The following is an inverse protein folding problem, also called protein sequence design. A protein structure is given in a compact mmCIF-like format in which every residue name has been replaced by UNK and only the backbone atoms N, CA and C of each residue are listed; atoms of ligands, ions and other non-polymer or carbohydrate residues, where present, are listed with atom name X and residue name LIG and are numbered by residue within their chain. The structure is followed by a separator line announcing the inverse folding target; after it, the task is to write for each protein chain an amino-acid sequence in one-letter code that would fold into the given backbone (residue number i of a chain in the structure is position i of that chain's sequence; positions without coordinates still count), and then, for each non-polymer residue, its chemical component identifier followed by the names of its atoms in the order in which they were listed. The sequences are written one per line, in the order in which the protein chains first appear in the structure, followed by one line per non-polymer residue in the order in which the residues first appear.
data_IF_172607647358
#
_entry.id   IF_172607647358
#
_cell.length_a   1.000
_cell.length_b   1.000
_cell.length_c   1.000
_cell.angle_alpha   90.00
_cell.angle_beta   90.00
_cell.angle_gamma   90.00
#
_symmetry.space_group_name_H-M   'P 1'
#
loop_
_entity.id
_entity.type
_entity.pdbx_description
1 polymer ?
#
# COMPACT_ATOMS: atom_id res chain seq x y z
N UNK A 1 -4.26 -61.17 6.07
CA UNK A 1 -4.04 -60.61 7.65
C UNK A 1 -3.73 -59.42 7.35
N UNK A 2 -4.41 -58.33 7.78
CA UNK A 2 -6.16 -58.24 8.44
C UNK A 2 -6.41 -57.02 7.82
N UNK A 3 -7.47 -57.19 8.27
CA UNK A 3 -9.16 -56.20 7.94
C UNK A 3 -9.03 -55.10 8.30
N UNK A 4 -9.14 -53.81 8.20
CA UNK A 4 -10.00 -52.99 8.84
C UNK A 4 -11.28 -52.13 7.68
N UNK A 5 -12.47 -52.35 7.69
CA UNK A 5 -13.83 -52.12 7.05
C UNK A 5 -14.24 -51.15 8.23
N UNK A 6 -14.82 -49.98 7.87
CA UNK A 6 -15.79 -49.09 8.11
C UNK A 6 -16.56 -48.60 7.56
N UNK A 7 -17.08 -49.07 6.45
CA UNK A 7 -19.00 -48.75 7.26
C UNK A 7 -19.96 -47.81 6.99
N UNK A 8 -20.05 -47.36 5.56
CA UNK A 8 -21.41 -47.20 4.67
C UNK A 8 -22.33 -46.06 6.12
N UNK A 9 -22.78 -45.34 4.89
CA UNK A 9 -24.28 -45.16 4.99
C UNK A 9 -24.54 -43.83 4.21
N UNK A 10 -25.40 -43.79 3.06
CA UNK A 10 -26.68 -44.29 2.40
C UNK A 10 -27.31 -42.82 2.89
N UNK A 11 -27.72 -42.51 1.27
CA UNK A 11 -28.97 -41.79 0.74
C UNK A 11 -28.41 -40.65 0.35
N UNK A 12 -28.55 -40.19 -0.92
CA UNK A 12 -29.33 -40.03 -1.97
C UNK A 12 -30.59 -39.28 -1.30
N UNK A 13 -30.54 -38.00 -1.17
CA UNK A 13 -32.04 -37.26 -1.25
C UNK A 13 -32.08 -36.24 -2.18
N UNK A 14 -32.77 -36.61 -3.33
CA UNK A 14 -32.89 -35.41 -4.26
C UNK A 14 -34.62 -34.82 -3.67
N UNK A 15 -34.66 -33.64 -3.51
CA UNK A 15 -36.02 -32.76 -3.88
C UNK A 15 -35.40 -31.32 -3.87
N UNK A 16 -35.39 -30.92 -4.60
CA UNK A 16 -36.43 -31.04 -6.52
C UNK A 16 -37.30 -28.93 -5.80
N UNK A 17 -36.78 -27.93 -6.80
CA UNK A 17 -37.82 -26.92 -7.12
C UNK A 17 -38.13 -26.05 -6.09
N UNK A 18 -38.33 -25.01 -6.40
CA UNK A 18 -38.54 -23.73 -7.76
C UNK A 18 -37.62 -22.39 -7.57
N UNK A 19 -36.92 -21.77 -8.37
CA UNK A 19 -36.73 -20.67 -9.06
C UNK A 19 -36.22 -20.12 -9.98
N UNK A 20 -37.25 -20.39 -11.11
CA UNK A 20 -36.86 -19.76 -12.84
C UNK A 20 -37.14 -18.53 -12.59
N UNK A 21 -36.26 -17.47 -13.12
CA UNK A 21 -35.77 -16.21 -13.71
C UNK A 21 -34.90 -16.02 -14.96
N UNK A 22 -35.11 -16.81 -15.97
CA UNK A 22 -34.54 -16.33 -17.05
C UNK A 22 -34.17 -15.15 -17.42
N UNK A 23 -32.46 -14.83 -17.40
CA UNK A 23 -31.85 -13.85 -18.73
C UNK A 23 -30.69 -14.71 -18.96
N UNK A 24 -30.66 -15.19 -20.16
CA UNK A 24 -29.15 -15.60 -20.84
C UNK A 24 -28.30 -14.80 -21.05
N UNK A 25 -27.15 -15.02 -20.45
CA UNK A 25 -26.00 -14.43 -21.58
C UNK A 25 -24.43 -15.60 -20.98
N UNK A 26 -24.38 -16.40 -22.22
CA UNK A 26 -22.78 -17.10 -22.39
C UNK A 26 -22.02 -16.02 -22.21
N UNK A 27 -21.01 -15.39 -21.77
CA UNK A 27 -19.57 -15.38 -22.19
C UNK A 27 -18.22 -15.93 -21.62
N UNK A 28 -17.87 -16.58 -22.35
CA UNK A 28 -16.46 -17.05 -22.70
C UNK A 28 -15.56 -15.97 -21.89
N UNK A 29 -14.40 -16.80 -21.03
CA UNK A 29 -13.14 -16.08 -20.51
C UNK A 29 -12.82 -15.18 -21.15
N UNK A 30 -13.07 -13.80 -20.40
CA UNK A 30 -11.52 -13.07 -20.18
C UNK A 30 -11.36 -12.34 -18.66
N UNK A 31 -9.81 -12.97 -18.17
CA UNK A 31 -9.46 -12.05 -16.93
C UNK A 31 -9.63 -10.67 -17.36
N UNK A 32 -10.32 -10.03 -16.31
CA UNK A 32 -10.45 -8.68 -16.28
C UNK A 32 -9.61 -8.15 -15.46
N UNK A 33 -8.35 -7.49 -15.92
CA UNK A 33 -7.55 -6.54 -15.36
C UNK A 33 -8.34 -5.41 -14.81
N UNK A 34 -8.13 -5.56 -13.86
CA UNK A 34 -8.93 -4.57 -12.74
C UNK A 34 -7.75 -3.09 -12.86
N UNK A 35 -8.29 -2.66 -14.15
CA UNK A 35 -7.50 -0.92 -14.19
C UNK A 35 -7.71 -0.09 -12.67
N UNK A 36 -6.40 0.19 -11.94
CA UNK A 36 -6.15 0.67 -10.35
C UNK A 36 -6.44 2.37 -11.29
N UNK A 37 -7.59 2.97 -10.90
CA UNK A 37 -7.39 4.31 -11.33
C UNK A 37 -6.63 5.21 -10.21
N UNK A 38 -5.30 5.48 -10.68
CA UNK A 38 -4.31 5.96 -9.64
C UNK A 38 -4.98 7.60 -10.16
N UNK A 39 -5.36 8.02 -8.62
CA UNK A 39 -5.81 9.66 -8.98
C UNK A 39 -4.56 10.51 -9.41
N UNK A 40 -4.59 11.32 -10.16
CA UNK A 40 -4.10 12.37 -10.75
C UNK A 40 -2.95 12.56 -10.11
N UNK A 41 -1.61 11.84 -9.97
CA UNK A 41 -0.27 12.76 -10.07
C UNK A 41 -0.17 14.06 -9.40
N UNK A 42 0.19 13.78 -7.63
CA UNK A 42 0.66 14.12 -6.89
C UNK A 42 2.34 14.33 -6.98
N UNK A 43 2.71 13.70 -7.20
CA UNK A 43 4.43 13.11 -7.42
C UNK A 43 4.79 14.29 -8.44
N UNK A 44 3.73 14.35 -9.63
CA UNK A 44 4.49 15.41 -10.83
C UNK A 44 4.44 17.35 -10.24
N UNK A 45 3.63 17.49 -9.09
CA UNK A 45 3.50 18.66 -8.59
C UNK A 45 4.56 18.57 -7.48
N UNK A 46 5.53 17.89 -6.98
CA UNK A 46 6.04 17.65 -5.76
C UNK A 46 7.86 17.41 -6.45
N UNK A 47 8.90 18.78 -6.40
CA UNK A 47 10.01 18.70 -6.42
C UNK A 47 10.89 17.53 -5.98
N UNK A 48 11.77 17.27 -7.05
CA UNK A 48 12.73 16.31 -6.51
C UNK A 48 14.25 17.14 -6.30
N UNK A 49 14.88 16.27 -5.72
CA UNK A 49 16.17 17.22 -4.81
C UNK A 49 15.65 18.13 -3.36
N UNK A 50 14.44 17.82 -3.42
CA UNK A 50 13.80 18.71 -2.19
C UNK A 50 12.79 17.90 -1.06
N UNK A 51 13.01 18.58 0.07
CA UNK A 51 11.77 17.89 1.09
C UNK A 51 10.65 18.62 0.61
N UNK A 52 9.42 17.77 0.47
CA UNK A 52 8.39 18.13 0.53
C UNK A 52 7.66 17.80 1.16
N UNK A 53 7.15 18.36 2.59
CA UNK A 53 6.53 18.25 3.51
C UNK A 53 5.08 18.53 3.67
N UNK A 54 4.64 18.04 4.47
CA UNK A 54 2.96 17.85 4.82
C UNK A 54 2.16 18.05 4.04
N UNK A 55 2.35 16.37 3.32
CA UNK A 55 1.68 15.45 2.16
C UNK A 55 0.93 14.93 3.26
N UNK A 56 -0.45 15.16 2.91
CA UNK A 56 -2.10 14.60 3.89
C UNK A 56 -2.03 13.03 3.10
N UNK A 57 -2.02 12.19 3.55
CA UNK A 57 -2.51 11.34 3.71
C UNK A 57 -4.41 10.94 2.62
N UNK A 58 -4.57 10.84 1.80
CA UNK A 58 -5.79 10.28 0.96
C UNK A 58 -7.45 10.03 1.94
N UNK A 59 -6.64 9.48 2.64
CA UNK A 59 -7.73 7.97 3.03
C UNK A 59 -7.38 8.70 4.60
N UNK A 60 -7.12 9.55 5.24
CA UNK A 60 -7.04 10.07 6.14
C UNK A 60 -6.45 11.50 6.47
N UNK A 61 -7.24 12.59 6.42
CA UNK A 61 -6.53 13.90 6.50
C UNK A 61 -6.29 14.70 7.71
N UNK A 62 -6.27 13.69 9.06
CA UNK A 62 -5.06 14.08 10.33
C UNK A 62 -4.13 13.21 10.17
N UNK A 63 -3.29 12.84 8.93
CA UNK A 63 -2.34 12.06 8.67
C UNK A 63 -1.64 12.60 8.03
N UNK A 64 -0.46 12.59 8.25
CA UNK A 64 0.70 13.80 7.05
C UNK A 64 1.51 13.01 7.42
N UNK A 65 2.88 13.41 6.18
CA UNK A 65 3.93 13.04 6.19
C UNK A 65 4.98 13.74 5.38
N UNK A 66 6.18 13.62 5.41
CA UNK A 66 7.68 14.45 4.75
C UNK A 66 7.94 13.37 3.42
N UNK A 67 8.16 13.49 2.52
CA UNK A 67 8.81 13.00 1.70
C UNK A 67 10.08 14.28 0.88
N UNK A 68 11.42 13.51 0.28
CA UNK A 68 12.15 13.29 -0.47
C UNK A 68 12.00 12.51 -1.63
N UNK A 69 12.05 13.21 -2.56
CA UNK A 69 12.39 12.37 -4.30
C UNK A 69 13.99 12.54 -4.27
N UNK A 70 14.51 11.75 -4.94
CA UNK A 70 15.70 11.74 -5.34
C UNK A 70 16.08 12.47 -6.63
N UNK A 71 17.41 12.96 -6.37
CA UNK A 71 17.77 14.32 -7.80
C UNK A 71 16.89 13.42 -9.30
N UNK A 72 17.26 12.33 -9.26
CA UNK A 72 16.78 11.55 -10.65
C UNK A 72 15.82 10.76 -10.32
N UNK A 73 14.77 11.16 -9.72
CA UNK A 73 13.41 10.30 -9.55
C UNK A 73 12.68 10.52 -10.82
N UNK A 74 12.27 9.39 -11.25
CA UNK A 74 11.55 9.80 -12.67
C UNK A 74 10.07 9.06 -12.44
N UNK A 75 9.22 9.60 -13.04
CA UNK A 75 7.58 8.36 -13.06
C UNK A 75 7.78 7.27 -13.96
N UNK A 76 8.89 7.25 -14.73
CA UNK A 76 9.47 6.08 -16.05
C UNK A 76 10.10 4.90 -14.96
N UNK A 77 10.62 5.31 -13.65
CA UNK A 77 11.39 3.86 -13.07
C UNK A 77 10.43 3.97 -11.67
N UNK A 78 10.82 2.41 -10.98
CA UNK A 78 10.62 2.08 -9.91
C UNK A 78 11.94 2.31 -9.07
N UNK A 79 11.48 2.88 -7.44
CA UNK A 79 12.53 3.29 -6.92
C UNK A 79 12.25 2.32 -5.24
N UNK A 80 13.48 1.97 -4.80
CA UNK A 80 13.32 1.84 -3.83
C UNK A 80 13.05 2.74 -2.51
N UNK A 81 12.36 2.34 -1.43
CA UNK A 81 12.02 3.45 -0.03
C UNK A 81 12.47 2.76 1.18
N UNK A 82 13.13 4.18 2.22
CA UNK A 82 13.24 4.19 3.02
C UNK A 82 12.31 4.68 3.80
N UNK A 83 11.47 4.05 4.92
CA UNK A 83 10.19 4.81 5.61
C UNK A 83 10.87 5.05 7.06
N UNK A 84 10.98 5.95 7.37
CA UNK A 84 11.15 7.07 8.85
C UNK A 84 10.04 7.06 9.78
N UNK A 85 10.09 7.06 11.21
CA UNK A 85 9.79 6.86 11.96
C UNK A 85 10.11 8.27 12.95
N UNK A 86 10.07 9.35 13.04
CA UNK A 86 10.79 10.11 14.55
C UNK A 86 9.95 9.89 15.44
N UNK A 87 10.62 9.70 16.86
CA UNK A 87 10.26 9.39 18.03
C UNK A 87 9.16 11.01 18.40
N UNK A 88 9.09 11.95 17.67
CA UNK A 88 8.41 13.46 17.58
C UNK A 88 7.13 13.55 16.54
N UNK A 89 7.51 12.57 15.96
CA UNK A 89 6.81 12.94 14.52
C UNK A 89 7.44 13.86 13.38
N UNK A 90 8.42 14.13 13.48
CA UNK A 90 9.30 15.50 12.94
C UNK A 90 9.75 14.93 11.37
N UNK A 91 9.13 14.54 10.68
CA UNK A 91 9.44 14.00 9.19
C UNK A 91 10.54 14.64 8.32
N UNK A 92 9.73 16.22 8.18
CA UNK A 92 11.32 17.17 8.05
C UNK A 92 12.27 16.76 8.58
N UNK A 93 12.56 17.18 9.41
CA UNK A 93 14.05 17.07 10.36
C UNK A 93 14.36 15.77 10.37
N UNK A 94 13.29 14.47 10.16
CA UNK A 94 14.69 12.91 10.01
C UNK A 94 15.18 13.21 8.77
N UNK A 95 14.17 13.57 7.54
CA UNK A 95 14.27 13.33 6.31
C UNK A 95 15.95 13.96 6.31
N UNK A 96 15.99 15.62 6.25
CA UNK A 96 17.55 16.37 6.85
C UNK A 96 18.11 15.70 6.69
N UNK A 97 18.63 14.48 7.75
CA UNK A 97 19.60 14.08 8.25
C UNK A 97 20.10 13.01 6.97
N UNK A 98 19.14 12.64 5.83
CA UNK A 98 19.44 11.37 5.49
C UNK A 98 19.53 11.90 3.77
N UNK A 99 18.77 12.80 3.21
CA UNK A 99 18.73 13.33 2.06
C UNK A 99 19.46 13.14 0.95
N UNK A 100 20.90 13.21 1.79
CA UNK A 100 22.16 12.88 1.05
C UNK A 100 21.80 11.41 0.72
N UNK A 101 21.96 10.70 1.31
CA UNK A 101 21.87 9.38 0.95
C UNK A 101 20.76 8.62 0.31
N UNK A 102 19.76 9.45 -0.23
CA UNK A 102 18.47 9.50 -0.76
C UNK A 102 18.99 9.76 -2.87
N UNK A 103 19.57 10.94 -2.70
CA UNK A 103 20.49 10.63 -3.93
C UNK A 103 21.72 9.88 -4.25
N UNK A 104 22.48 9.59 -3.18
CA UNK A 104 23.87 8.66 -3.33
C UNK A 104 23.09 7.04 -3.52
N UNK A 105 22.15 6.76 -3.23
CA UNK A 105 21.25 5.74 -3.33
C UNK A 105 20.65 4.97 -4.38
N UNK A 106 20.07 6.48 -4.71
CA UNK A 106 18.75 6.53 -5.67
C UNK A 106 17.56 5.89 -4.89
N UNK A 107 17.22 6.55 -3.55
CA UNK A 107 16.20 6.03 -2.85
C UNK A 107 15.25 7.27 -2.42
N UNK A 108 14.02 6.91 -2.09
CA UNK A 108 12.81 7.87 -2.24
C UNK A 108 13.07 7.72 -0.47
N UNK A 109 12.91 9.04 0.72
CA UNK A 109 12.99 8.79 1.63
C UNK A 109 11.38 9.06 2.31
N UNK A 110 10.32 8.53 2.55
CA UNK A 110 9.34 9.24 3.18
C UNK A 110 9.29 9.20 4.70
N UNK A 111 8.84 9.99 5.30
CA UNK A 111 8.84 9.72 7.20
C UNK A 111 7.28 10.60 7.62
N UNK A 112 6.87 9.95 8.56
CA UNK A 112 5.85 10.10 9.38
C UNK A 112 5.57 11.70 9.92
N UNK A 113 4.82 12.18 9.91
CA UNK A 113 4.74 13.65 10.53
C UNK A 113 3.48 13.50 11.67
N UNK A 114 2.94 11.81 11.54
CA UNK A 114 2.08 11.86 12.71
C UNK A 114 2.40 10.65 13.82
N UNK A 115 3.09 9.43 13.14
CA UNK A 115 3.38 8.58 14.27
C UNK A 115 4.58 9.03 15.20
N UNK A 116 4.35 8.66 16.66
CA UNK A 116 5.35 9.48 17.75
C UNK A 116 5.11 8.90 18.99
N UNK A 117 6.06 8.90 19.91
CA UNK A 117 5.90 8.21 20.95
C UNK A 117 4.56 9.02 22.01
N UNK A 118 3.95 7.91 22.54
CA UNK A 118 3.62 8.52 23.49
C UNK A 118 1.75 8.04 22.95
N UNK A 119 1.69 7.25 22.01
CA UNK A 119 0.62 7.16 21.20
C UNK A 119 0.06 5.83 21.63
N UNK A 120 -1.06 5.12 21.61
CA UNK A 120 -1.31 3.70 21.57
C UNK A 120 -1.00 3.08 20.24
N UNK A 121 -0.59 1.80 21.09
CA UNK A 121 -0.11 0.66 20.10
C UNK A 121 -1.28 0.78 18.54
N UNK A 122 -2.47 0.83 18.68
CA UNK A 122 -3.95 0.44 17.86
C UNK A 122 -3.47 1.92 17.02
N UNK A 123 -3.00 3.19 17.27
CA UNK A 123 -2.98 4.14 16.66
C UNK A 123 -1.71 4.36 16.04
N UNK A 124 -0.60 3.70 16.60
CA UNK A 124 0.65 4.07 15.82
C UNK A 124 0.30 2.79 14.34
N UNK A 125 -0.18 1.32 14.52
CA UNK A 125 -0.59 1.07 13.61
C UNK A 125 -1.13 1.07 12.49
N UNK A 126 -2.35 2.22 13.11
CA UNK A 126 -3.24 2.43 12.01
C UNK A 126 -2.38 3.66 11.17
N UNK A 127 -1.84 4.31 11.90
CA UNK A 127 -1.14 5.90 11.20
C UNK A 127 0.16 5.52 10.43
N UNK A 128 0.57 4.38 10.47
CA UNK A 128 2.06 3.56 10.04
C UNK A 128 1.32 3.08 8.95
N UNK A 129 0.28 2.24 8.91
CA UNK A 129 -0.44 1.85 7.81
C UNK A 129 -0.90 2.68 6.69
N UNK A 130 -1.82 3.50 6.82
CA UNK A 130 -2.39 4.83 6.12
C UNK A 130 -1.00 5.49 5.59
N UNK A 131 -0.36 5.78 6.01
CA UNK A 131 1.17 6.52 5.48
C UNK A 131 1.78 5.72 4.85
N UNK A 132 2.12 4.41 4.53
CA UNK A 132 2.70 3.67 4.10
C UNK A 132 1.74 3.08 2.40
N UNK A 133 0.35 3.26 2.86
CA UNK A 133 -0.27 2.64 1.82
C UNK A 133 -0.35 4.17 1.20
N UNK A 134 -0.62 4.65 1.56
CA UNK A 134 -0.31 6.69 0.99
C UNK A 134 0.43 7.00 0.09
N UNK A 135 1.90 6.70 0.21
CA UNK A 135 3.14 6.54 -0.22
C UNK A 135 3.19 5.56 -1.53
N UNK A 136 2.64 4.14 -1.40
CA UNK A 136 2.82 3.36 -1.72
C UNK A 136 1.76 2.71 -3.17
N UNK A 137 0.82 4.08 -2.90
CA UNK A 137 -0.24 4.43 -3.89
C UNK A 137 -0.27 5.84 -4.87
N UNK A 138 0.85 6.75 -4.23
CA UNK A 138 1.43 7.94 -5.12
C UNK A 138 2.50 7.73 -5.54
N UNK A 139 3.54 7.01 -5.46
CA UNK A 139 4.90 6.76 -6.17
C UNK A 139 5.15 5.90 -6.44
N UNK A 140 6.34 5.58 -7.36
CA UNK A 140 6.91 4.61 -8.26
C UNK A 140 8.03 4.12 -7.48
N UNK A 141 7.23 2.84 -6.51
CA UNK A 141 7.85 2.44 -5.76
C UNK A 141 8.11 0.60 -6.00
N UNK A 142 9.44 0.40 -5.97
CA UNK A 142 9.70 -1.35 -5.73
C UNK A 142 9.25 -1.58 -4.73
N UNK A 143 7.75 -2.75 -5.27
CA UNK A 143 7.58 -3.07 -3.82
C UNK A 143 8.60 -4.43 -3.33
N UNK A 144 9.47 -4.90 -4.17
CA UNK A 144 10.43 -5.74 -3.49
C UNK A 144 11.75 -5.45 -2.42
N UNK A 145 11.59 -3.54 -2.49
CA UNK A 145 12.43 -3.18 -1.73
C UNK A 145 12.29 -2.13 -0.64
N UNK A 146 11.47 -2.68 0.36
CA UNK A 146 10.97 -1.83 1.44
C UNK A 146 12.41 -1.59 2.69
N UNK A 147 12.67 -0.59 3.21
CA UNK A 147 13.15 -0.36 4.30
C UNK A 147 12.91 0.30 5.35
#
# INVERSE_FOLDING_TARGET
MHKLNIIFFSFIILISNLGCGNSTQESTNKSKSVKKNYALDESSNLAAGKINDNIVCVNNSENSYAIYLPENYSDSNLFPVLFLFDSHGRGKFSIEKYKSLADEFGLIIACSNSSKNGQSESEQNIISYQFIEDVNSKFKIDNSKFF
#
